data_IF_764830853235
#
_entry.id   IF_764830853235
#
_cell.length_a   1.000
_cell.length_b   1.000
_cell.length_c   1.000
_cell.angle_alpha   90.00
_cell.angle_beta   90.00
_cell.angle_gamma   90.00
#
_symmetry.space_group_name_H-M   'P 1'
#
loop_
_entity.id
_entity.type
_entity.pdbx_description
1 polymer ?
#
# COMPACT_ATOMS: atom_id res chain seq x y z
N UNK A 1 14.33 -6.46 9.51
CA UNK A 1 13.38 -7.00 9.09
C UNK A 1 12.74 -8.26 9.21
N UNK A 2 11.81 -8.75 10.04
CA UNK A 2 10.81 -9.70 9.80
C UNK A 2 9.79 -9.50 9.82
N UNK A 3 8.81 -10.51 8.64
CA UNK A 3 7.70 -10.81 7.87
C UNK A 3 6.92 -12.22 9.07
N UNK A 4 5.98 -11.94 9.47
CA UNK A 4 4.98 -12.98 9.77
C UNK A 4 3.95 -12.93 10.20
N UNK A 5 3.78 -14.32 9.07
CA UNK A 5 2.26 -14.79 9.24
C UNK A 5 1.73 -15.39 10.38
N UNK A 6 0.10 -14.60 11.07
CA UNK A 6 -0.27 -14.33 11.94
C UNK A 6 -2.07 -14.92 11.87
N UNK A 7 -2.66 -15.36 12.32
CA UNK A 7 -4.22 -15.62 12.55
C UNK A 7 -5.03 -14.32 11.90
N UNK A 8 -4.77 -13.74 12.78
CA UNK A 8 -5.22 -11.81 12.24
C UNK A 8 -3.99 -10.95 13.22
N UNK A 9 -4.45 -9.58 12.69
CA UNK A 9 -3.53 -8.11 13.32
C UNK A 9 -3.62 -8.44 14.76
N UNK A 10 -4.60 -8.58 15.48
CA UNK A 10 -5.16 -8.10 16.66
C UNK A 10 -4.88 -9.51 17.64
N UNK A 11 -4.30 -10.78 17.50
CA UNK A 11 -3.64 -11.62 17.64
C UNK A 11 -2.34 -11.47 17.96
N UNK A 12 -1.65 -11.05 17.09
CA UNK A 12 -0.26 -10.40 17.14
C UNK A 12 -0.26 -9.55 17.66
N UNK A 13 -1.05 -8.04 17.93
CA UNK A 13 -0.99 -6.82 18.08
C UNK A 13 -2.46 -6.28 19.06
N UNK A 14 -2.46 -6.79 20.44
CA UNK A 14 -3.75 -6.89 20.81
C UNK A 14 -4.31 -5.68 21.47
N UNK A 15 -3.00 -4.32 21.88
CA UNK A 15 -3.21 -3.62 21.98
C UNK A 15 -3.50 -2.39 21.23
N UNK A 16 -4.16 -2.63 19.79
CA UNK A 16 -4.51 -1.84 18.50
C UNK A 16 -6.13 -2.21 18.77
N UNK A 17 -6.60 -3.28 19.76
CA UNK A 17 -8.56 -3.16 19.36
C UNK A 17 -9.38 -1.71 19.93
N UNK A 18 -8.63 -0.77 20.28
CA UNK A 18 -9.20 -0.44 21.10
C UNK A 18 -8.49 1.33 20.00
N UNK A 19 -8.10 0.89 18.85
CA UNK A 19 -7.47 2.16 18.42
C UNK A 19 -8.19 2.08 17.03
N UNK A 20 -8.16 3.01 15.80
CA UNK A 20 -8.77 2.95 14.51
C UNK A 20 -7.33 2.99 13.27
N UNK A 21 -7.48 2.38 12.57
CA UNK A 21 -6.43 1.87 11.77
C UNK A 21 -6.50 3.16 10.71
N UNK A 22 -5.34 3.81 10.22
CA UNK A 22 -5.52 5.05 9.32
C UNK A 22 -6.07 3.97 8.02
N UNK A 23 -6.69 5.40 7.39
CA UNK A 23 -7.29 4.52 6.08
C UNK A 23 -8.93 3.79 5.86
N UNK A 24 -9.41 3.56 7.08
CA UNK A 24 -10.43 2.50 7.26
C UNK A 24 -11.90 3.49 7.58
N UNK A 25 -12.64 3.65 6.78
CA UNK A 25 -13.81 4.29 7.30
C UNK A 25 -14.58 4.05 8.37
N UNK A 26 -14.88 2.57 8.03
CA UNK A 26 -15.15 1.45 9.78
C UNK A 26 -14.85 0.62 9.26
N UNK A 27 -14.86 0.13 10.70
CA UNK A 27 -13.84 -0.90 11.62
C UNK A 27 -12.84 -0.92 12.01
N UNK A 28 -11.88 -2.07 13.02
CA UNK A 28 -10.56 -1.12 13.84
C UNK A 28 -9.75 -2.31 12.85
N UNK A 29 -8.36 -2.79 13.39
CA UNK A 29 -7.77 -3.41 12.93
C UNK A 29 -7.60 -5.02 12.61
N UNK A 30 -9.00 -5.46 13.44
CA UNK A 30 -9.79 -6.43 12.77
C UNK A 30 -10.12 -6.47 11.25
N UNK A 31 -9.97 -5.00 10.54
CA UNK A 31 -10.62 -5.02 9.21
C UNK A 31 -8.75 -5.33 8.50
N UNK A 32 -7.89 -5.01 8.86
CA UNK A 32 -6.60 -5.02 8.39
C UNK A 32 -5.95 -6.54 7.87
N UNK A 33 -6.13 -6.65 6.54
CA UNK A 33 -5.34 -8.15 6.01
C UNK A 33 -3.65 -8.14 6.54
N UNK A 34 -3.00 -7.03 6.65
CA UNK A 34 -1.89 -6.93 6.95
C UNK A 34 -0.91 -5.40 7.78
N UNK A 35 -0.35 -5.76 7.97
CA UNK A 35 0.44 -4.09 8.67
C UNK A 35 1.96 -4.18 8.73
N UNK A 36 2.29 -2.88 8.12
CA UNK A 36 3.56 -2.40 8.49
C UNK A 36 4.21 -1.80 9.87
N UNK A 37 5.29 -2.33 10.89
CA UNK A 37 5.53 -1.82 12.06
C UNK A 37 6.54 -0.64 11.58
N UNK A 38 6.94 0.27 11.53
CA UNK A 38 8.16 0.91 11.27
C UNK A 38 9.60 0.95 12.19
N UNK A 39 9.53 0.86 13.67
CA UNK A 39 9.85 1.18 14.66
C UNK A 39 10.37 -0.11 15.06
N UNK A 40 9.31 -0.82 15.13
CA UNK A 40 9.62 -2.51 15.22
C UNK A 40 10.79 -3.28 13.83
N UNK A 41 10.55 -2.65 12.53
CA UNK A 41 10.71 -3.40 11.44
C UNK A 41 10.13 -4.77 11.45
N UNK A 42 9.08 -4.75 11.66
CA UNK A 42 8.45 -5.75 11.66
C UNK A 42 7.26 -5.41 10.45
N UNK A 43 6.64 -6.64 9.82
CA UNK A 43 5.20 -7.09 8.69
C UNK A 43 4.44 -7.91 9.49
N UNK A 44 3.20 -7.78 9.64
CA UNK A 44 2.38 -9.08 10.02
C UNK A 44 1.31 -9.02 8.85
N UNK A 45 1.03 -10.00 8.25
CA UNK A 45 0.54 -10.47 7.31
C UNK A 45 -0.67 -11.54 8.29
N UNK A 46 -1.97 -11.25 7.73
CA UNK A 46 -2.91 -11.88 8.31
C UNK A 46 -3.84 -12.76 7.59
N UNK A 47 -3.69 -14.16 8.08
CA UNK A 47 -4.21 -15.20 7.35
C UNK A 47 -5.97 -14.76 7.03
N UNK A 48 -6.81 -14.02 7.81
CA UNK A 48 -8.06 -13.93 7.99
C UNK A 48 -8.34 -12.18 8.63
N UNK A 49 -8.95 -11.55 7.54
CA UNK A 49 -9.52 -10.30 8.46
C UNK A 49 -11.02 -9.96 8.33
N UNK A 50 -11.22 -8.92 8.90
CA UNK A 50 -13.13 -8.35 8.80
C UNK A 50 -13.12 -7.43 7.62
N UNK A 51 -14.64 -7.53 6.97
CA UNK A 51 -14.99 -6.47 5.89
C UNK A 51 -16.24 -5.64 6.98
N UNK A 52 -15.46 -4.89 7.29
CA UNK A 52 -16.96 -3.51 8.26
C UNK A 52 -17.09 -4.32 9.28
N UNK A 53 -17.93 -5.00 9.72
CA UNK A 53 -18.55 -5.43 10.75
C UNK A 53 -18.82 -6.98 11.01
N UNK A 54 -18.46 -7.70 9.60
CA UNK A 54 -18.49 -8.86 9.50
C UNK A 54 -17.69 -10.02 10.26
N UNK A 55 -17.87 -11.19 10.72
CA UNK A 55 -17.24 -11.90 11.35
C UNK A 55 -15.72 -12.12 10.41
N UNK A 56 -14.48 -12.45 11.67
CA UNK A 56 -13.39 -12.94 10.37
C UNK A 56 -13.30 -13.86 9.85
N UNK A 57 -12.98 -13.63 7.98
CA UNK A 57 -13.11 -14.77 6.95
C UNK A 57 -11.60 -14.55 6.49
N UNK A 58 -11.16 -15.78 6.29
CA UNK A 58 -10.36 -16.08 5.37
C UNK A 58 -9.70 -14.37 4.29
N UNK A 59 -8.29 -14.66 4.21
CA UNK A 59 -7.42 -13.67 3.25
C UNK A 59 -7.56 -13.80 2.41
N UNK A 60 -8.14 -13.52 1.02
CA UNK A 60 -7.67 -13.83 -0.12
C UNK A 60 -6.71 -13.24 -0.82
N UNK A 61 -5.97 -12.06 -0.21
CA UNK A 61 -5.26 -11.31 -0.89
C UNK A 61 -3.99 -11.17 -0.12
N UNK A 62 -3.51 -12.04 0.54
CA UNK A 62 -2.67 -12.55 1.42
C UNK A 62 -0.78 -12.15 0.32
N UNK A 63 -0.80 -12.42 -0.90
CA UNK A 63 0.72 -11.68 -1.88
C UNK A 63 0.43 -10.39 -2.14
N UNK A 64 -0.70 -10.03 -2.21
CA UNK A 64 -0.73 -8.61 -2.58
C UNK A 64 -0.78 -7.40 -1.18
N UNK A 65 -1.34 -7.81 0.16
CA UNK A 65 -1.17 -7.23 1.31
C UNK A 65 0.77 -7.46 1.01
N UNK A 66 1.05 -8.65 1.19
CA UNK A 66 2.39 -8.79 1.68
C UNK A 66 3.48 -7.66 1.17
N UNK A 67 3.12 -7.75 -0.35
CA UNK A 67 3.67 -6.97 -1.55
C UNK A 67 3.63 -5.40 -1.13
N UNK A 68 2.46 -4.72 -0.89
CA UNK A 68 2.42 -3.71 -0.45
C UNK A 68 2.96 -3.57 1.17
N UNK A 69 2.87 -4.12 2.19
CA UNK A 69 3.35 -4.09 3.35
C UNK A 69 5.54 -3.98 3.53
N UNK A 70 5.64 -4.56 2.23
CA UNK A 70 6.85 -4.63 2.00
C UNK A 70 7.29 -3.26 1.41
N UNK A 71 6.49 -2.71 0.37
CA UNK A 71 6.33 -1.40 0.00
C UNK A 71 6.68 -0.63 1.03
N UNK A 72 5.73 -0.33 1.77
CA UNK A 72 5.64 0.55 2.80
C UNK A 72 7.03 0.11 3.60
N UNK A 73 7.72 -0.99 3.84
CA UNK A 73 8.79 -0.87 4.42
C UNK A 73 10.43 -0.81 3.71
N UNK A 74 10.17 -0.70 2.38
CA UNK A 74 10.79 -0.45 1.23
C UNK A 74 10.89 0.86 1.38
N UNK A 75 9.83 1.91 0.91
CA UNK A 75 9.78 3.36 1.39
C UNK A 75 10.45 3.57 2.45
N UNK A 76 10.13 3.45 4.02
CA UNK A 76 10.17 3.88 5.14
C UNK A 76 12.25 3.55 5.28
N UNK A 77 12.80 2.63 4.62
CA UNK A 77 14.25 2.59 4.54
C UNK A 77 15.01 3.67 3.42
N UNK A 78 14.59 3.49 2.42
CA UNK A 78 15.08 4.80 1.43
C UNK A 78 14.48 6.23 1.42
N UNK A 79 12.95 6.77 1.52
CA UNK A 79 12.40 7.62 1.72
C UNK A 79 11.80 8.32 0.48
N UNK A 80 11.42 7.23 -0.66
CA UNK A 80 11.36 7.24 -2.02
C UNK A 80 10.03 8.40 -2.14
N UNK A 81 9.30 7.91 -0.96
CA UNK A 81 7.66 8.50 -1.55
C UNK A 81 7.94 10.13 -0.96
N UNK A 82 8.75 10.48 -0.14
CA UNK A 82 9.30 11.85 0.02
C UNK A 82 10.11 12.27 -0.36
N UNK A 83 11.12 11.63 -1.64
CA UNK A 83 12.11 12.34 -2.33
C UNK A 83 11.43 13.37 -3.56
N UNK A 84 12.08 13.77 -3.74
CA UNK A 84 11.47 15.49 -4.64
C UNK A 84 10.95 14.91 -5.96
N UNK A 85 11.55 13.72 -6.43
CA UNK A 85 11.38 13.20 -7.52
C UNK A 85 10.12 12.45 -7.82
N UNK A 86 9.46 11.86 -6.81
CA UNK A 86 8.53 11.02 -6.37
C UNK A 86 7.05 12.15 -6.05
N UNK A 87 7.28 13.01 -5.14
CA UNK A 87 6.48 14.23 -4.59
C UNK A 87 5.92 14.91 -6.49
N UNK A 88 7.05 15.15 -7.11
CA UNK A 88 6.95 15.90 -8.42
C UNK A 88 6.23 14.88 -9.51
N UNK A 89 6.32 13.69 -9.38
CA UNK A 89 5.65 13.14 -10.33
C UNK A 89 4.14 12.68 -9.65
N UNK A 90 4.10 12.68 -8.46
CA UNK A 90 2.79 12.28 -7.44
C UNK A 90 2.00 13.77 -8.10
N UNK A 91 2.30 14.73 -7.85
CA UNK A 91 1.54 15.88 -8.02
C UNK A 91 0.88 15.86 -9.44
N UNK A 92 1.80 15.65 -10.62
CA UNK A 92 1.97 15.76 -11.94
C UNK A 92 1.21 14.68 -12.49
N UNK A 93 1.13 13.40 -12.15
CA UNK A 93 -0.33 12.38 -12.41
C UNK A 93 -1.16 13.30 -11.67
N UNK A 94 -1.60 13.62 -10.37
CA UNK A 94 -2.94 13.82 -9.82
C UNK A 94 -3.66 14.84 -10.53
N UNK A 95 -2.70 15.83 -11.74
CA UNK A 95 -3.24 17.22 -12.07
C UNK A 95 -4.03 16.68 -13.35
N UNK A 96 -3.58 14.95 -13.98
CA UNK A 96 -4.31 14.65 -14.79
C UNK A 96 -5.33 13.95 -14.43
N UNK A 97 -5.82 13.96 -13.54
CA UNK A 97 -6.64 12.23 -12.87
C UNK A 97 -8.60 13.50 -13.22
N UNK A 98 -9.25 12.94 -13.69
CA UNK A 98 -10.73 13.67 -14.39
C UNK A 98 -11.89 13.57 -12.71
N UNK A 99 -12.54 13.65 -12.96
CA UNK A 99 -13.46 13.52 -11.37
C UNK A 99 -13.96 12.16 -11.22
N UNK A 100 -14.30 10.89 -11.80
CA UNK A 100 -14.05 9.70 -11.53
C UNK A 100 -13.23 9.22 -11.08
N UNK A 101 -11.19 8.77 -11.82
CA UNK A 101 -10.62 8.92 -11.08
C UNK A 101 -10.00 9.25 -9.69
N UNK A 102 -9.99 10.24 -9.47
CA UNK A 102 -10.49 10.99 -7.99
C UNK A 102 -11.01 10.71 -7.10
N UNK A 103 -12.13 10.34 -7.84
CA UNK A 103 -13.28 9.45 -6.68
C UNK A 103 -12.48 8.60 -6.20
N UNK A 104 -12.51 7.54 -7.28
CA UNK A 104 -11.57 5.44 -7.22
C UNK A 104 -10.28 5.42 -6.64
N UNK A 105 -9.53 6.64 -6.69
CA UNK A 105 -8.57 6.90 -5.81
C UNK A 105 -8.27 7.99 -4.80
N UNK A 106 -9.05 8.11 -3.97
CA UNK A 106 -9.26 9.14 -3.13
C UNK A 106 -8.42 8.56 -1.95
N UNK A 107 -8.00 7.49 -1.57
CA UNK A 107 -7.28 7.10 -0.82
C UNK A 107 -5.75 7.05 -0.78
N UNK A 108 -5.58 6.96 -2.53
CA UNK A 108 -3.84 7.27 -2.31
C UNK A 108 -4.03 8.75 -2.80
N UNK A 109 -5.13 9.49 -2.69
CA UNK A 109 -4.54 11.26 -2.91
C UNK A 109 -5.16 11.85 -1.76
N UNK A 110 -5.05 11.18 -0.52
CA UNK A 110 -5.08 12.03 0.85
C UNK A 110 -3.85 13.05 0.93
N UNK A 111 -4.34 14.16 2.07
CA UNK A 111 -3.63 15.03 1.92
C UNK A 111 -2.26 14.63 2.79
N UNK A 112 -1.34 15.26 3.63
CA UNK A 112 -0.22 15.23 3.69
C UNK A 112 0.56 13.99 3.07
N UNK A 113 1.73 13.41 4.02
CA UNK A 113 2.20 12.46 3.48
C UNK A 113 2.20 10.84 3.53
N UNK A 114 0.99 11.00 3.83
CA UNK A 114 0.32 9.35 3.80
C UNK A 114 -0.09 8.72 2.40
N UNK A 115 -0.79 10.38 1.29
CA UNK A 115 -1.42 9.76 0.53
C UNK A 115 -0.07 9.01 -0.73
N UNK A 116 0.94 9.97 -0.49
CA UNK A 116 2.22 9.43 -1.26
C UNK A 116 2.79 7.97 -0.62
N UNK A 117 2.82 7.69 0.46
CA UNK A 117 3.64 6.52 1.30
C UNK A 117 2.52 4.90 0.49
N UNK A 118 1.23 5.24 0.37
CA UNK A 118 0.34 4.68 0.26
C UNK A 118 0.22 4.14 -1.05
N UNK A 119 0.61 5.31 -1.75
CA UNK A 119 0.81 5.35 -3.47
C UNK A 119 2.15 4.26 -4.12
N UNK A 120 2.90 4.96 -2.94
CA UNK A 120 4.18 4.10 -3.70
C UNK A 120 4.17 2.84 -3.60
N UNK A 121 3.62 2.82 -2.22
CA UNK A 121 3.53 0.73 -1.65
C UNK A 121 2.55 0.16 -2.48
N UNK A 122 1.58 0.95 -2.79
CA UNK A 122 0.60 0.19 -4.28
C UNK A 122 1.47 -0.12 -5.56
N UNK A 123 1.72 0.78 -6.12
CA UNK A 123 2.43 1.02 -7.28
C UNK A 123 3.87 -0.28 -7.29
N UNK A 124 4.58 0.05 -6.12
CA UNK A 124 5.60 -0.94 -5.92
C UNK A 124 4.57 -2.78 -6.00
N UNK A 125 3.75 -2.84 -5.22
CA UNK A 125 3.27 -4.28 -5.31
C UNK A 125 2.71 -4.41 -6.89
N UNK A 126 2.39 -3.33 -8.06
CA UNK A 126 2.17 -3.49 -9.49
C UNK A 126 3.70 -3.94 -10.12
N UNK A 127 4.40 -3.44 -9.59
CA UNK A 127 5.64 -3.47 -10.32
C UNK A 127 5.88 -4.94 -10.17
N UNK A 128 6.21 -5.23 -9.37
CA UNK A 128 6.53 -6.12 -8.74
C UNK A 128 6.15 -7.71 -8.64
N UNK A 129 4.59 -7.54 -8.95
CA UNK A 129 4.15 -8.42 -9.01
C UNK A 129 2.40 -8.22 -10.10
N UNK A 130 2.66 -7.86 -11.26
CA UNK A 130 1.75 -7.27 -12.46
C UNK A 130 0.82 -7.95 -13.02
N UNK A 131 0.75 -9.29 -12.04
CA UNK A 131 -0.51 -10.15 -12.66
C UNK A 131 -1.25 -10.57 -11.19
N UNK A 132 -0.64 -10.04 -10.25
CA UNK A 132 -1.41 -10.67 -8.55
C UNK A 132 -3.00 -9.39 -8.51
N UNK A 133 -2.30 -8.40 -9.11
CA UNK A 133 -3.92 -7.40 -8.54
C UNK A 133 -4.20 -6.21 -9.35
N UNK A 134 -4.96 -6.61 -9.97
CA UNK A 134 -5.86 -5.63 -11.30
C UNK A 134 -6.37 -4.52 -11.10
N UNK A 135 -6.26 -4.52 -9.24
CA UNK A 135 -6.09 -2.55 -9.22
C UNK A 135 -5.14 -2.43 -9.19
N UNK A 136 -4.29 -2.74 -8.28
CA UNK A 136 -3.17 -1.86 -8.13
C UNK A 136 -2.14 -1.64 -9.64
N UNK A 137 -2.56 -2.64 -10.40
CA UNK A 137 -1.77 -2.49 -12.03
C UNK A 137 -2.50 -1.15 -12.46
N UNK A 138 -4.06 -1.04 -12.38
CA UNK A 138 -4.89 0.08 -13.11
C UNK A 138 -4.22 1.13 -12.42
N UNK A 139 -4.30 1.27 -11.22
CA UNK A 139 -3.27 2.30 -10.44
C UNK A 139 -2.35 2.69 -11.01
N UNK A 140 -1.09 1.90 -11.41
CA UNK A 140 -0.18 2.59 -11.81
C UNK A 140 -0.41 2.83 -13.38
N UNK A 141 -1.00 2.45 -14.26
CA UNK A 141 -1.07 3.01 -15.39
C UNK A 141 -2.04 4.60 -15.28
N UNK A 142 -2.76 4.78 -14.47
CA UNK A 142 -2.95 5.91 -14.04
C UNK A 142 -2.28 7.17 -13.47
N UNK A 143 -1.21 6.27 -12.78
CA UNK A 143 0.29 7.10 -12.17
C UNK A 143 1.54 6.76 -13.12
N UNK A 144 1.66 7.00 -14.18
CA UNK A 144 2.45 6.72 -15.06
C UNK A 144 3.70 7.31 -14.61
N UNK A 145 4.16 8.66 -14.16
CA UNK A 145 5.25 9.16 -13.54
C UNK A 145 5.88 8.61 -12.20
N UNK A 146 4.98 8.42 -11.52
CA UNK A 146 5.27 8.06 -10.40
C UNK A 146 5.52 6.14 -10.17
N UNK A 147 4.98 5.55 -11.36
CA UNK A 147 5.40 4.03 -11.34
C UNK A 147 6.75 3.90 -12.40
N UNK A 148 7.04 5.40 -12.84
CA UNK A 148 8.68 5.26 -13.68
C UNK A 148 9.43 5.31 -12.30
N UNK A 149 9.46 6.59 -11.36
CA UNK A 149 10.00 6.74 -10.29
C UNK A 149 10.12 5.32 -9.57
N UNK A 150 9.16 4.80 -9.45
CA UNK A 150 9.08 3.22 -8.08
C UNK A 150 9.80 2.37 -8.86
N UNK A 151 9.90 1.84 -10.31
CA UNK A 151 11.09 1.22 -11.50
C UNK A 151 12.21 1.59 -10.84
N UNK A 152 12.44 2.68 -10.90
CA UNK A 152 13.69 3.44 -10.93
C UNK A 152 14.64 3.01 -9.50
N UNK A 153 13.61 3.34 -8.43
CA UNK A 153 14.04 2.87 -7.10
C UNK A 153 14.13 1.32 -6.87
N UNK A 154 13.52 0.50 -7.52
CA UNK A 154 13.72 -0.55 -7.90
C UNK A 154 14.79 -1.14 -8.75
N UNK A 155 15.74 -0.64 -9.31
CA UNK A 155 17.05 -0.94 -10.08
C UNK A 155 15.99 -1.44 -11.75
N UNK A 156 15.03 -1.11 -11.52
CA UNK A 156 14.21 -1.56 -13.00
C UNK A 156 14.24 -0.50 -13.92
N UNK A 157 15.29 -1.11 -15.18
CA UNK A 157 14.98 -0.32 -16.24
C UNK A 157 13.87 -0.98 -17.40
N UNK A 158 13.07 -0.04 -17.94
CA UNK A 158 12.59 0.03 -18.82
C UNK A 158 13.09 -0.65 -20.08
N UNK A 159 13.13 -1.86 -20.64
CA UNK A 159 13.92 -2.72 -21.41
C UNK A 159 13.27 -1.72 -22.82
N UNK A 160 13.96 -0.62 -23.42
CA UNK A 160 14.10 -0.60 -24.66
C UNK A 160 13.22 -1.47 -25.85
N UNK A 161 12.18 -1.75 -25.93
CA UNK A 161 11.81 -2.04 -27.21
C UNK A 161 12.09 -1.33 -28.41
#
# INVERSE_FOLDING_TARGET
MTIIIVPDVLTAEPHLANQKPRGYPFGGYDNCGGIFFPRDKKIYIAERFSIGNAPLQENPYTLWTALHEIGHAFDHVGMYSNSESFTNAYEDDAKYLNNELRIKYSYFLQSDKNGPSEMFAEIFSAVVAPNEDLRAVALSHSFPRCTKVVKESLGVRDDKK
#
